data_IF_611528330176
#
_entry.id   IF_611528330176
#
_cell.length_a   1.000
_cell.length_b   1.000
_cell.length_c   1.000
_cell.angle_alpha   90.00
_cell.angle_beta   90.00
_cell.angle_gamma   90.00
#
_symmetry.space_group_name_H-M   'P 1'
#
loop_
_entity.id
_entity.type
_entity.pdbx_description
1 polymer ?
#
# COMPACT_ATOMS: atom_id res chain seq x y z
N UNK A 1 -18.26 -15.85 -0.28
CA UNK A 1 -17.16 -15.71 -0.13
C UNK A 1 -16.73 -14.54 0.42
N UNK A 2 -15.78 -14.12 1.74
CA UNK A 2 -15.54 -13.20 1.98
C UNK A 2 -14.10 -12.43 1.82
N UNK A 3 -14.31 -10.95 1.19
CA UNK A 3 -12.94 -10.44 0.67
C UNK A 3 -12.04 -9.71 1.83
N UNK A 4 -10.93 -9.90 1.43
CA UNK A 4 -9.65 -9.66 2.60
C UNK A 4 -9.74 -8.32 2.35
N UNK A 5 -10.58 -7.50 2.31
CA UNK A 5 -10.62 -6.51 2.55
C UNK A 5 -11.37 -6.46 3.78
N UNK A 6 -12.80 -7.31 3.99
CA UNK A 6 -13.79 -7.58 4.87
C UNK A 6 -12.94 -8.04 5.95
N UNK A 7 -12.04 -9.16 5.92
CA UNK A 7 -11.61 -10.09 6.98
C UNK A 7 -10.78 -9.01 7.28
N UNK A 8 -9.60 -7.81 7.06
CA UNK A 8 -8.75 -6.95 7.31
C UNK A 8 -9.42 -5.92 7.92
N UNK A 9 -11.02 -5.99 8.34
CA UNK A 9 -11.62 -5.19 9.10
C UNK A 9 -12.48 -4.10 8.36
N UNK A 10 -12.16 -4.06 6.93
CA UNK A 10 -13.13 -3.18 5.83
C UNK A 10 -12.62 -1.36 6.37
N UNK A 11 -13.34 -0.89 6.11
CA UNK A 11 -12.96 1.01 5.81
C UNK A 11 -11.74 1.36 6.70
N UNK A 12 -12.42 1.29 7.99
CA UNK A 12 -11.92 1.62 9.12
C UNK A 12 -10.36 1.44 9.57
N UNK A 13 -10.32 -0.27 9.22
CA UNK A 13 -8.77 -0.43 9.63
C UNK A 13 -8.36 -0.52 8.53
N UNK A 14 -8.44 -0.02 7.16
CA UNK A 14 -8.01 0.39 5.30
C UNK A 14 -7.08 1.70 6.25
N UNK A 15 -8.38 2.60 6.13
CA UNK A 15 -7.64 3.98 6.96
C UNK A 15 -6.72 4.11 7.76
N UNK A 16 -6.96 3.33 8.71
CA UNK A 16 -6.04 3.63 9.92
C UNK A 16 -4.62 2.76 9.38
N UNK A 17 -4.71 1.99 8.65
CA UNK A 17 -3.19 1.25 8.11
C UNK A 17 -2.45 2.23 7.69
N UNK A 18 -3.50 2.64 6.24
CA UNK A 18 -2.86 4.15 5.35
C UNK A 18 -1.94 5.01 6.23
N UNK A 19 -2.82 5.14 7.33
CA UNK A 19 -2.16 6.38 8.19
C UNK A 19 -1.03 5.76 8.43
N UNK A 20 -1.01 4.97 9.73
CA UNK A 20 0.29 3.87 9.82
C UNK A 20 1.44 4.05 9.10
N UNK A 21 1.49 3.37 8.00
CA UNK A 21 1.97 3.22 6.44
C UNK A 21 2.79 4.75 6.26
N UNK A 22 1.99 5.47 6.13
CA UNK A 22 2.46 6.98 5.91
C UNK A 22 3.17 7.63 6.84
N UNK A 23 2.82 7.39 8.17
CA UNK A 23 3.65 7.93 9.06
C UNK A 23 4.94 7.16 9.10
N UNK A 24 5.03 6.17 8.96
CA UNK A 24 6.31 5.63 9.01
C UNK A 24 7.21 5.18 7.73
N UNK A 25 6.36 5.96 6.62
CA UNK A 25 7.11 6.53 5.30
C UNK A 25 7.85 7.58 5.42
N UNK A 26 6.99 8.72 6.36
CA UNK A 26 7.27 10.20 6.66
C UNK A 26 8.99 9.72 7.50
N UNK A 27 9.12 8.64 8.31
CA UNK A 27 10.40 8.98 9.06
C UNK A 27 11.28 7.77 8.69
N UNK A 28 11.10 7.43 7.20
CA UNK A 28 12.14 6.51 6.39
C UNK A 28 13.21 7.59 5.55
N UNK A 29 14.32 6.96 5.72
CA UNK A 29 15.18 8.48 5.51
C UNK A 29 15.22 8.16 3.54
N UNK A 30 14.90 7.13 2.96
CA UNK A 30 14.83 6.87 1.77
C UNK A 30 13.11 7.47 1.23
N UNK A 31 12.38 6.53 1.29
CA UNK A 31 10.89 7.56 1.22
C UNK A 31 10.26 8.69 1.79
N UNK A 32 11.02 8.92 2.56
CA UNK A 32 10.49 10.69 3.29
C UNK A 32 11.23 11.45 2.12
N UNK A 33 12.24 11.25 1.55
CA UNK A 33 12.87 12.53 0.18
C UNK A 33 11.68 12.56 -0.72
N UNK A 34 11.21 11.46 -1.46
CA UNK A 34 10.30 11.56 -2.16
C UNK A 34 9.04 12.06 -2.10
N UNK A 35 8.82 11.73 -0.44
CA UNK A 35 7.19 12.08 -0.10
C UNK A 35 7.36 13.68 -0.16
N UNK A 36 8.67 14.53 0.60
CA UNK A 36 8.55 15.58 0.81
C UNK A 36 8.27 16.85 -0.54
N UNK A 37 8.28 15.80 -2.13
CA UNK A 37 7.82 16.60 -3.30
C UNK A 37 6.49 16.25 -3.63
N UNK A 38 6.03 15.64 -3.24
CA UNK A 38 4.54 14.97 -3.07
C UNK A 38 3.25 15.64 -1.89
N UNK A 39 2.39 16.28 -2.67
CA UNK A 39 1.14 16.31 -2.01
C UNK A 39 1.03 15.59 -0.86
N UNK A 40 1.03 15.21 0.39
CA UNK A 40 0.54 14.57 1.47
C UNK A 40 -0.58 13.59 1.34
N UNK A 41 -1.81 14.52 2.03
CA UNK A 41 -3.08 13.86 1.71
C UNK A 41 -3.54 13.37 0.65
N UNK A 42 -3.14 13.88 -0.85
CA UNK A 42 -2.64 13.15 -1.93
C UNK A 42 -1.98 11.76 -2.02
N UNK A 43 -1.17 11.90 -0.92
CA UNK A 43 -0.65 10.09 -1.02
C UNK A 43 -1.37 8.74 -0.49
N UNK A 44 -1.82 9.75 0.81
CA UNK A 44 -2.82 8.79 1.98
C UNK A 44 -3.90 8.23 1.25
N UNK A 45 -5.15 9.56 0.09
CA UNK A 45 -5.70 9.06 -0.59
C UNK A 45 -5.52 7.99 -1.46
N UNK A 46 -4.80 8.62 -2.42
CA UNK A 46 -4.12 6.53 -3.83
C UNK A 46 -3.57 5.82 -2.69
N UNK A 47 -2.68 5.54 -1.09
CA UNK A 47 -2.80 4.41 -0.62
C UNK A 47 -4.25 3.87 -0.24
N UNK A 48 -5.22 4.87 0.42
CA UNK A 48 -6.07 3.99 0.68
C UNK A 48 -6.88 3.48 -0.38
N UNK A 49 -7.27 4.16 -0.93
CA UNK A 49 -7.89 3.86 -2.63
C UNK A 49 -7.14 2.26 -3.08
N UNK A 50 -5.97 1.86 -3.18
CA UNK A 50 -4.93 1.11 -4.05
C UNK A 50 -5.45 0.14 -3.05
N UNK A 51 -5.00 -0.17 -1.56
CA UNK A 51 -5.92 -0.87 -0.36
C UNK A 51 -7.20 -1.88 -0.52
N UNK A 52 -8.04 -0.65 -0.98
CA UNK A 52 -9.38 -0.86 -0.92
C UNK A 52 -9.53 -1.91 -2.04
N UNK A 53 -8.81 -1.34 -3.28
CA UNK A 53 -8.88 -1.93 -4.61
C UNK A 53 -8.51 -3.17 -4.50
N UNK A 54 -7.26 -3.45 -3.92
CA UNK A 54 -6.48 -4.67 -4.24
C UNK A 54 -6.71 -5.84 -3.17
N UNK A 55 -7.40 -5.36 -1.87
CA UNK A 55 -8.23 -6.29 -0.93
C UNK A 55 -9.74 -6.84 -1.36
N UNK A 56 -10.04 -6.30 -2.51
CA UNK A 56 -11.65 -6.26 -2.90
C UNK A 56 -12.46 -5.37 -2.18
N UNK A 57 -12.53 -4.42 -1.77
CA UNK A 57 -13.07 -3.58 -0.72
C UNK A 57 -14.01 -2.95 -2.03
N UNK A 58 -13.55 -2.65 -3.69
CA UNK A 58 -13.71 -1.75 -4.63
C UNK A 58 -13.52 -2.66 -5.93
N UNK A 59 -14.56 -2.65 -6.91
CA UNK A 59 -14.32 -3.88 -7.93
C UNK A 59 -13.90 -2.67 -9.16
N UNK A 60 -13.28 -1.50 -8.40
CA UNK A 60 -12.49 -0.79 -9.68
C UNK A 60 -11.62 0.24 -8.63
N UNK A 61 -10.30 1.07 -9.31
CA UNK A 61 -8.97 1.19 -9.02
C UNK A 61 -9.61 3.17 -9.25
N UNK A 62 -9.94 4.00 -8.17
CA UNK A 62 -10.34 5.50 -8.57
C UNK A 62 -8.85 5.58 -8.98
N UNK A 63 -8.25 6.49 -10.15
CA UNK A 63 -7.10 7.16 -9.89
C UNK A 63 -6.61 7.22 -12.01
N UNK A 64 -5.48 7.50 -12.09
CA UNK A 64 -4.92 7.40 -13.48
C UNK A 64 -4.59 5.90 -14.34
N UNK A 65 -3.36 5.45 -13.23
CA UNK A 65 -2.85 4.19 -13.42
C UNK A 65 -2.44 3.93 -11.70
N UNK A 66 -2.52 2.67 -11.37
CA UNK A 66 -1.55 2.54 -9.86
C UNK A 66 -0.32 2.82 -10.36
N UNK A 67 0.55 2.51 -11.64
CA UNK A 67 1.99 3.40 -12.04
C UNK A 67 1.69 4.59 -11.86
N UNK A 68 0.98 5.47 -11.87
CA UNK A 68 1.40 6.86 -12.39
C UNK A 68 1.35 7.66 -11.28
N UNK A 69 0.40 7.08 -10.11
CA UNK A 69 -0.10 7.10 -9.01
C UNK A 69 1.08 7.04 -8.22
N UNK A 70 2.26 5.61 -7.82
CA UNK A 70 3.20 5.41 -7.24
C UNK A 70 4.73 5.29 -7.88
N UNK A 71 4.72 5.84 -9.05
CA UNK A 71 5.90 6.23 -9.87
C UNK A 71 7.01 6.71 -9.03
N UNK A 72 6.60 7.81 -8.53
CA UNK A 72 7.52 9.06 -7.97
C UNK A 72 7.79 8.64 -6.66
N UNK A 73 7.24 7.96 -5.61
CA UNK A 73 7.05 7.40 -4.92
C UNK A 73 8.02 6.04 -4.00
N UNK A 74 7.69 5.07 -5.35
CA UNK A 74 8.03 3.55 -5.26
C UNK A 74 9.09 3.66 -6.66
N UNK A 75 9.69 4.12 -7.17
CA UNK A 75 10.33 4.55 -8.38
C UNK A 75 11.27 2.85 -8.66
N UNK A 76 12.15 2.30 -7.42
CA UNK A 76 12.16 0.95 -7.84
C UNK A 76 12.47 0.09 -6.88
N UNK A 77 13.08 -1.29 -6.83
CA UNK A 77 12.60 -2.23 -6.12
C UNK A 77 12.77 -2.19 -4.53
N UNK A 78 14.03 -1.00 -4.20
CA UNK A 78 14.52 -0.55 -3.29
C UNK A 78 13.50 0.06 -2.06
N UNK A 79 12.89 1.19 -3.04
CA UNK A 79 11.88 1.96 -2.46
C UNK A 79 10.46 0.94 -1.97
N UNK A 80 10.13 -0.49 -3.32
CA UNK A 80 9.27 -0.97 -2.71
C UNK A 80 9.25 -1.83 -2.03
N UNK A 81 10.74 -2.11 -1.63
CA UNK A 81 10.60 -3.13 -0.03
C UNK A 81 10.82 -2.38 1.37
N UNK A 82 11.21 -1.41 1.23
CA UNK A 82 11.05 -0.57 1.80
C UNK A 82 9.41 0.04 2.34
N UNK A 83 8.24 0.12 1.66
CA UNK A 83 7.26 0.22 1.47
C UNK A 83 6.51 -0.73 1.95
N UNK A 84 6.52 -2.05 1.01
CA UNK A 84 5.96 -3.51 2.00
C UNK A 84 6.82 -3.43 3.19
N UNK A 85 7.72 -3.28 3.62
CA UNK A 85 8.25 -3.47 5.31
C UNK A 85 7.42 -2.74 6.12
N UNK A 86 7.09 -1.45 5.56
CA UNK A 86 5.92 -0.40 6.47
C UNK A 86 4.50 -1.25 6.27
N UNK A 87 4.34 -1.49 5.55
CA UNK A 87 3.15 -2.30 5.14
C UNK A 87 2.61 -3.68 6.25
N UNK A 88 3.84 -4.10 6.50
CA UNK A 88 3.94 -5.65 7.05
C UNK A 88 3.59 -4.86 8.48
N UNK A 89 4.62 -3.90 9.20
CA UNK A 89 4.74 -3.09 10.21
C UNK A 89 3.45 -2.81 10.83
N UNK A 90 2.20 -1.72 9.69
CA UNK A 90 1.75 -1.41 10.08
C UNK A 90 0.16 -2.34 10.33
N UNK A 91 0.09 -3.72 9.65
CA UNK A 91 -0.85 -4.58 9.93
C UNK A 91 -0.62 -5.20 11.41
N UNK A 92 0.99 -5.78 11.50
CA UNK A 92 1.44 -5.96 13.03
C UNK A 92 0.72 -4.83 13.95
N UNK A 93 1.06 -3.64 13.98
CA UNK A 93 1.04 -2.48 14.80
C UNK A 93 -0.66 -2.89 15.28
N UNK A 94 -1.49 -3.12 14.35
CA UNK A 94 -2.89 -3.74 14.46
C UNK A 94 -3.69 -4.75 14.89
N UNK A 95 -2.74 -5.70 15.32
CA UNK A 95 -2.82 -6.84 15.79
C UNK A 95 -3.16 -7.80 14.81
N UNK A 96 -2.91 -7.70 13.78
CA UNK A 96 -3.49 -8.65 12.44
C UNK A 96 -2.67 -9.79 12.75
N UNK A 97 -3.95 -11.13 12.22
CA UNK A 97 -3.32 -12.42 12.96
C UNK A 97 -2.10 -12.75 11.72
N UNK A 98 -1.05 -13.32 11.84
CA UNK A 98 -0.05 -13.79 11.11
C UNK A 98 0.01 -14.12 9.48
N UNK A 99 -1.45 -14.93 9.70
CA UNK A 99 -1.91 -15.66 8.96
C UNK A 99 -2.41 -14.76 7.31
N UNK A 100 -3.40 -13.94 8.06
CA UNK A 100 -3.87 -12.61 7.12
C UNK A 100 -3.32 -11.98 7.08
N UNK A 101 -1.99 -11.56 7.75
CA UNK A 101 -0.27 -10.81 7.24
C UNK A 101 0.14 -11.55 6.63
N UNK A 102 0.33 -12.57 6.05
CA UNK A 102 0.84 -13.32 4.88
C UNK A 102 0.14 -12.77 3.52
N UNK A 103 -1.33 -13.79 3.62
CA UNK A 103 -2.16 -13.10 2.59
C UNK A 103 -1.82 -11.93 2.29
N UNK A 104 -2.21 -10.69 2.85
CA UNK A 104 -2.12 -9.55 2.37
C UNK A 104 -0.82 -8.95 2.11
N UNK A 105 0.24 -9.67 2.41
CA UNK A 105 1.65 -9.24 2.04
C UNK A 105 1.57 -9.58 0.72
N UNK A 106 1.27 -11.36 0.36
CA UNK A 106 1.31 -11.48 -1.15
C UNK A 106 0.30 -10.91 -1.84
N UNK A 107 -1.02 -10.57 -1.61
CA UNK A 107 -1.67 -9.20 -2.76
C UNK A 107 -0.60 -8.26 -2.60
N UNK A 108 0.20 -7.46 -1.76
CA UNK A 108 0.80 -6.24 -2.32
C UNK A 108 2.04 -6.75 -3.30
N UNK A 109 2.44 -7.73 -2.57
CA UNK A 109 3.96 -8.50 -4.30
C UNK A 109 3.18 -8.27 -5.11
N UNK A 110 1.91 -8.79 -5.25
CA UNK A 110 1.56 -9.42 -6.72
C UNK A 110 1.21 -8.18 -7.50
N UNK A 111 1.48 -6.90 -6.41
CA UNK A 111 0.58 -5.56 -7.21
C UNK A 111 2.66 -4.70 -7.99
N UNK A 112 3.24 -5.16 -7.25
CA UNK A 112 4.91 -4.82 -7.21
C UNK A 112 5.24 -4.42 -9.15
N UNK A 113 4.80 -5.83 -9.55
CA UNK A 113 4.92 -5.50 -11.35
C UNK A 113 3.80 -4.60 -12.13
N UNK A 114 2.84 -4.53 -11.32
CA UNK A 114 2.38 -3.12 -11.96
C UNK A 114 2.56 -1.90 -11.45
N UNK A 115 3.23 -1.74 -10.28
CA UNK A 115 4.03 -0.43 -9.94
C UNK A 115 5.38 -0.16 -10.62
N UNK A 116 6.06 -0.97 -10.75
CA UNK A 116 7.03 -1.17 -11.16
C UNK A 116 7.16 -1.32 -12.85
N UNK A 117 6.35 -1.34 -13.71
CA UNK A 117 6.44 -1.41 -14.84
C UNK A 117 6.92 -2.41 -15.59
N UNK A 118 7.44 -3.84 -14.69
CA UNK A 118 7.82 -4.66 -15.36
C UNK A 118 6.61 -5.56 -16.21
N UNK A 119 7.22 -5.63 -17.55
CA UNK A 119 6.84 -7.16 -18.24
C UNK A 119 6.94 -8.53 -17.65
N UNK A 120 5.56 -9.04 -17.39
CA UNK A 120 5.44 -10.59 -17.19
C UNK A 120 5.97 -10.95 -18.82
N UNK A 121 7.48 -11.57 -18.52
CA UNK A 121 7.60 -12.29 -19.10
C UNK A 121 6.43 -13.79 -19.50
#
# INVERSE_FOLDING_TARGET
MTTLYLRLGGRENIERFTYVIFDLMRHDDILAEELDRIDHPWVIDRLNSLLVFIFGGSPFYEGASIRSDFRALLASDHHYNRFACHFQTALQANAIDATLRREAQAVIELVRDYVLERQLA
#
